data_IF_850732766348
#
_entry.id   IF_850732766348
#
_cell.length_a   1.000
_cell.length_b   1.000
_cell.length_c   1.000
_cell.angle_alpha   90.00
_cell.angle_beta   90.00
_cell.angle_gamma   90.00
#
_symmetry.space_group_name_H-M   'P 1'
#
loop_
_entity.id
_entity.type
_entity.pdbx_description
1 polymer ?
#
# COMPACT_ATOMS: atom_id res chain seq x y z
N UNK A 1 5.19 -0.51 -12.00
CA UNK A 1 4.23 0.00 -12.12
C UNK A 1 4.30 2.02 -11.47
N UNK A 2 5.30 2.09 -11.02
CA UNK A 2 5.80 3.42 -10.83
C UNK A 2 5.35 4.50 -11.35
N UNK A 3 5.24 5.62 -10.81
CA UNK A 3 4.86 6.69 -11.66
C UNK A 3 3.70 6.65 -12.84
N UNK A 4 2.94 5.27 -12.94
CA UNK A 4 2.11 5.42 -13.73
C UNK A 4 0.18 5.09 -13.61
N UNK A 5 0.29 5.39 -12.21
CA UNK A 5 -0.64 5.81 -11.55
C UNK A 5 -2.15 4.78 -11.81
N UNK A 6 -1.21 3.94 -12.24
CA UNK A 6 -2.31 2.34 -12.36
C UNK A 6 -2.99 1.73 -11.63
N UNK A 7 -2.46 1.68 -10.06
CA UNK A 7 -2.49 0.78 -9.31
C UNK A 7 -1.55 0.53 -9.07
N UNK A 8 -0.85 -0.38 -7.58
CA UNK A 8 -0.09 -1.15 -7.16
C UNK A 8 -0.21 -2.28 -7.94
N UNK A 9 1.04 -3.37 -7.60
CA UNK A 9 1.43 -4.78 -8.33
C UNK A 9 0.94 -5.54 -7.00
N UNK A 10 -0.60 -5.37 -6.84
CA UNK A 10 -0.75 -6.45 -5.64
C UNK A 10 -0.74 -7.90 -5.77
N UNK A 11 -0.74 -8.32 -6.84
CA UNK A 11 -0.46 -10.13 -7.22
C UNK A 11 1.13 -10.38 -7.06
N UNK A 12 1.74 -9.21 -6.61
CA UNK A 12 3.32 -9.49 -6.61
C UNK A 12 3.44 -9.68 -5.16
N UNK A 13 2.98 -8.63 -5.08
CA UNK A 13 3.34 -8.06 -2.91
C UNK A 13 2.19 -9.62 -2.48
N UNK A 14 1.48 -10.22 -2.89
CA UNK A 14 0.93 -11.49 -2.07
C UNK A 14 1.87 -12.14 -2.04
N UNK A 15 1.89 -12.47 -3.59
CA UNK A 15 2.89 -13.59 -3.57
C UNK A 15 4.12 -13.69 -2.92
N UNK A 16 4.96 -12.55 -2.69
CA UNK A 16 5.99 -12.18 -1.58
C UNK A 16 5.90 -12.37 -0.41
N UNK A 17 4.83 -11.75 0.14
CA UNK A 17 4.21 -12.47 1.45
C UNK A 17 3.83 -13.71 1.67
N UNK A 18 3.10 -14.51 0.77
CA UNK A 18 2.97 -15.42 0.85
C UNK A 18 4.52 -16.87 1.14
N UNK A 19 5.69 -16.10 0.47
CA UNK A 19 6.58 -16.69 0.07
C UNK A 19 7.39 -16.88 1.80
N UNK A 20 6.72 -15.50 2.14
CA UNK A 20 7.88 -15.27 3.16
C UNK A 20 7.28 -16.10 4.67
N UNK A 21 6.02 -16.05 4.67
CA UNK A 21 5.18 -16.93 5.35
C UNK A 21 5.84 -18.55 5.09
N UNK A 22 5.54 -19.33 3.87
CA UNK A 22 6.06 -20.50 3.85
C UNK A 22 7.77 -20.60 4.23
N UNK A 23 8.55 -19.77 4.02
CA UNK A 23 9.68 -19.91 3.98
C UNK A 23 9.99 -20.04 6.32
N UNK A 24 8.68 -19.19 6.75
CA UNK A 24 8.98 -18.95 8.27
C UNK A 24 9.82 -17.70 8.40
N UNK A 25 10.39 -16.66 7.42
CA UNK A 25 10.88 -15.54 7.28
C UNK A 25 10.04 -14.59 7.03
N UNK A 26 9.11 -13.90 7.86
CA UNK A 26 8.47 -12.51 7.89
C UNK A 26 9.23 -11.58 7.26
N UNK A 27 8.80 -11.04 6.70
CA UNK A 27 9.11 -9.96 5.64
C UNK A 27 8.44 -8.55 5.96
N UNK A 28 8.76 -7.22 6.31
CA UNK A 28 8.50 -6.01 6.30
C UNK A 28 8.13 -5.86 4.82
N UNK A 29 7.25 -5.98 4.34
CA UNK A 29 6.99 -5.32 2.59
C UNK A 29 6.20 -4.00 2.40
N UNK A 30 6.96 -2.59 2.08
CA UNK A 30 6.32 -1.66 1.89
C UNK A 30 6.07 -1.33 0.39
N UNK A 31 4.75 -1.14 0.21
CA UNK A 31 4.45 -1.46 -1.74
C UNK A 31 5.02 0.10 -1.79
N UNK A 32 5.68 0.39 -3.12
CA UNK A 32 6.36 1.66 -3.88
C UNK A 32 5.82 2.05 -5.15
N UNK A 33 5.12 1.57 -6.00
CA UNK A 33 4.78 2.08 -6.99
C UNK A 33 3.74 1.87 -7.41
N UNK A 34 2.40 2.85 -8.20
CA UNK A 34 1.42 2.64 -8.74
C UNK A 34 0.04 3.10 -8.14
N UNK A 35 0.54 2.92 -6.59
CA UNK A 35 -0.92 4.15 -5.85
C UNK A 35 -0.92 5.29 -6.38
N UNK A 36 -2.37 5.40 -6.73
CA UNK A 36 -3.19 6.34 -7.48
C UNK A 36 -4.69 6.62 -6.08
N UNK A 37 -4.95 5.85 -5.89
CA UNK A 37 -6.63 5.75 -5.05
C UNK A 37 -6.37 5.40 -3.48
N UNK A 38 -7.40 5.79 -2.38
CA UNK A 38 -7.32 5.70 -1.18
C UNK A 38 -7.63 3.82 -1.10
N UNK A 39 -8.19 3.42 -1.74
CA UNK A 39 -8.73 1.85 -1.92
C UNK A 39 -7.37 1.14 -2.43
N UNK A 40 -6.50 1.45 -3.03
CA UNK A 40 -4.84 1.00 -2.91
C UNK A 40 -4.69 0.87 -1.72
N UNK A 41 -4.85 1.37 -0.72
CA UNK A 41 -3.51 1.24 0.46
C UNK A 41 -4.82 0.31 0.82
N UNK A 42 -6.12 0.37 1.24
CA UNK A 42 -6.95 -0.55 1.83
C UNK A 42 -6.55 -1.82 1.19
N UNK A 43 -6.67 -2.20 -0.12
CA UNK A 43 -6.10 -3.38 -0.77
C UNK A 43 -4.00 -3.78 0.04
N UNK A 44 -3.61 -3.28 -0.18
CA UNK A 44 -2.47 -3.41 -0.03
C UNK A 44 -2.02 -3.87 1.77
N UNK A 45 -3.13 -3.05 2.95
CA UNK A 45 -2.96 -3.23 4.06
C UNK A 45 -3.54 -4.89 4.31
N UNK A 46 -4.74 -4.93 3.29
CA UNK A 46 -5.24 -6.38 3.67
C UNK A 46 -4.38 -7.76 3.48
N UNK A 47 -3.68 -7.35 2.19
CA UNK A 47 -2.40 -8.36 1.83
C UNK A 47 -1.70 -8.75 2.59
N UNK A 48 -1.47 -7.44 3.64
CA UNK A 48 -0.08 -7.55 4.89
C UNK A 48 0.67 -7.11 4.59
N UNK A 49 0.85 -5.63 3.57
CA UNK A 49 2.05 -4.45 3.09
C UNK A 49 2.00 -4.12 4.87
N UNK A 50 3.43 -3.57 5.23
CA UNK A 50 3.57 -2.91 6.44
C UNK A 50 3.48 -1.28 5.82
N UNK A 51 3.45 -0.80 4.41
CA UNK A 51 3.22 0.66 4.57
C UNK A 51 3.03 0.23 2.76
N UNK A 52 3.47 1.82 2.49
CA UNK A 52 2.92 2.17 1.07
C UNK A 52 3.68 3.46 1.15
N UNK A 53 4.58 3.68 -0.36
CA UNK A 53 4.90 5.09 -0.81
C UNK A 53 4.29 5.33 -1.75
N UNK A 54 3.75 6.99 -1.50
CA UNK A 54 2.99 7.77 -1.76
C UNK A 54 3.30 8.99 -2.62
N UNK A 55 4.02 8.78 -4.26
CA UNK A 55 4.14 10.07 -4.77
C UNK A 55 2.99 10.80 -5.58
N UNK A 56 3.75 10.45 -6.91
CA UNK A 56 2.23 11.27 -7.66
C UNK A 56 1.37 11.57 -7.51
N UNK A 57 0.74 10.64 -6.64
CA UNK A 57 -1.06 10.48 -6.60
C UNK A 57 -1.38 11.82 -5.41
N UNK A 58 -0.15 11.66 -4.38
CA UNK A 58 -0.08 13.18 -3.70
C UNK A 58 -0.13 14.47 -4.25
N UNK A 59 0.77 14.61 -5.08
CA UNK A 59 1.73 15.78 -5.65
C UNK A 59 0.48 16.12 -7.11
N UNK A 60 -0.75 15.02 -7.30
CA UNK A 60 -1.12 15.48 -8.30
C UNK A 60 -2.75 16.03 -7.87
N UNK A 61 -2.94 15.70 -6.33
CA UNK A 61 -4.33 15.69 -5.25
C UNK A 61 -4.68 14.56 -6.02
N UNK A 62 -4.72 13.44 -6.09
CA UNK A 62 -5.69 12.28 -6.32
C UNK A 62 -5.67 11.37 -4.98
N UNK A 63 -5.11 11.97 -3.78
CA UNK A 63 -4.69 11.33 -2.83
C UNK A 63 -4.51 12.69 -1.74
N UNK A 64 -5.13 13.37 -1.31
CA UNK A 64 -5.42 14.21 -0.19
C UNK A 64 -4.02 14.01 0.92
N UNK A 65 -3.53 14.78 2.09
CA UNK A 65 -3.23 14.46 3.19
C UNK A 65 -4.01 14.63 4.10
N UNK A 66 -4.82 14.83 3.87
CA UNK A 66 -6.08 14.79 4.88
C UNK A 66 -6.90 13.28 5.21
N UNK A 67 -7.28 12.75 3.50
CA UNK A 67 -7.42 11.31 3.46
C UNK A 67 -6.55 10.48 4.29
N UNK A 68 -5.26 10.68 3.92
CA UNK A 68 -4.42 9.84 4.81
C UNK A 68 -3.91 9.94 5.92
N UNK A 69 -4.38 11.55 6.57
CA UNK A 69 -4.74 11.30 8.16
C UNK A 69 -5.44 10.79 8.60
N UNK A 70 -7.02 10.67 7.98
CA UNK A 70 -8.09 9.99 8.39
C UNK A 70 -7.90 8.46 8.29
N UNK A 71 -7.36 8.03 7.24
CA UNK A 71 -6.72 6.24 6.88
C UNK A 71 -5.76 5.89 8.31
N UNK A 72 -5.14 6.59 8.53
CA UNK A 72 -4.04 6.28 9.46
C UNK A 72 -5.14 6.70 11.33
N UNK A 73 -5.78 6.90 11.14
CA UNK A 73 -6.66 7.58 12.77
C UNK A 73 -7.26 6.07 13.02
N UNK A 74 -8.36 5.51 11.57
CA UNK A 74 -9.36 4.80 11.80
C UNK A 74 -7.99 3.12 12.47
N UNK A 75 -6.97 3.48 12.18
CA UNK A 75 -6.07 2.66 12.11
C UNK A 75 -5.63 1.92 14.01
N UNK A 76 -5.65 3.24 14.06
CA UNK A 76 -5.32 3.41 16.47
C UNK A 76 -6.34 3.30 17.29
N UNK A 77 -7.46 3.41 16.15
CA UNK A 77 -8.70 3.10 16.98
C UNK A 77 -8.81 1.53 17.39
N UNK A 78 -8.41 0.35 17.16
CA UNK A 78 -8.02 -0.69 17.46
C UNK A 78 -7.25 -1.39 19.04
#
# INVERSE_FOLDING_TARGET
KDGMLSGPAVSLYERLIDSSVHINQPMDLVASGGISTMDDLCVLRSIGCSGAIIGKALYEGKISMKDLSHFSLENHAE
#
